data_IF_919401026083
#
_entry.id   IF_919401026083
#
_cell.length_a   1.000
_cell.length_b   1.000
_cell.length_c   1.000
_cell.angle_alpha   90.00
_cell.angle_beta   90.00
_cell.angle_gamma   90.00
#
_symmetry.space_group_name_H-M   'P 1'
#
loop_
_entity.id
_entity.type
_entity.pdbx_description
1 polymer ?
#
# COMPACT_ATOMS: atom_id res chain seq x y z
N UNK A 1 4.45 26.73 -13.39
CA UNK A 1 2.85 26.92 -13.94
C UNK A 1 2.44 25.42 -14.36
N UNK A 2 2.74 25.17 -15.52
CA UNK A 2 1.99 23.54 -15.75
C UNK A 2 2.14 22.64 -14.86
N UNK A 3 3.32 22.32 -14.06
CA UNK A 3 3.30 21.17 -13.33
C UNK A 3 2.50 21.60 -11.95
N UNK A 4 2.60 23.05 -11.56
CA UNK A 4 1.34 23.38 -10.62
C UNK A 4 -0.41 22.84 -10.92
N UNK A 5 -0.76 23.35 -11.79
CA UNK A 5 -1.84 22.99 -12.49
C UNK A 5 -2.08 21.23 -12.60
N UNK A 6 -0.96 20.92 -13.26
CA UNK A 6 -1.26 18.87 -12.94
C UNK A 6 -1.36 19.13 -11.98
N UNK A 7 -0.73 19.13 -10.62
CA UNK A 7 -0.73 18.55 -9.30
C UNK A 7 -1.96 18.88 -9.12
N UNK A 8 -2.35 20.19 -9.15
CA UNK A 8 -3.89 20.65 -8.51
C UNK A 8 -4.92 19.69 -9.46
N UNK A 9 -4.83 19.15 -10.73
CA UNK A 9 -5.80 18.64 -11.07
C UNK A 9 -5.68 16.91 -10.66
N UNK A 10 -4.41 16.70 -10.41
CA UNK A 10 -4.28 14.96 -9.79
C UNK A 10 -4.79 15.16 -8.69
N UNK A 11 -4.18 15.86 -7.27
CA UNK A 11 -4.94 16.04 -6.08
C UNK A 11 -6.73 16.01 -6.22
N UNK A 12 -6.88 16.81 -7.01
CA UNK A 12 -8.70 17.07 -7.07
C UNK A 12 -9.18 15.24 -7.54
N UNK A 13 -8.85 14.62 -8.34
CA UNK A 13 -9.19 13.31 -8.97
C UNK A 13 -8.72 12.30 -7.78
N UNK A 14 -7.83 12.52 -6.77
CA UNK A 14 -7.68 11.59 -5.78
C UNK A 14 -8.46 11.68 -4.57
N UNK A 15 -8.71 13.09 -4.32
CA UNK A 15 -10.16 13.69 -3.51
C UNK A 15 -11.38 12.73 -4.17
N UNK A 16 -11.81 13.27 -5.01
CA UNK A 16 -12.88 12.44 -5.65
C UNK A 16 -13.03 10.97 -5.43
N UNK A 17 -11.81 10.04 -5.81
CA UNK A 17 -11.81 9.14 -5.50
C UNK A 17 -11.54 8.65 -3.94
N UNK A 18 -11.62 9.40 -3.25
CA UNK A 18 -11.29 9.10 -1.91
C UNK A 18 -12.75 9.49 -1.10
N UNK A 19 -13.59 10.59 -1.81
CA UNK A 19 -14.83 10.75 -1.58
C UNK A 19 -15.82 9.64 -2.07
N UNK A 20 -15.73 9.12 -2.75
CA UNK A 20 -16.24 8.19 -3.38
C UNK A 20 -16.39 6.66 -2.65
N UNK A 21 -15.00 6.89 -2.33
CA UNK A 21 -14.67 5.46 -1.25
C UNK A 21 -15.20 5.34 -0.38
N UNK A 22 -15.49 6.70 0.48
CA UNK A 22 -16.16 6.88 1.83
C UNK A 22 -17.39 6.75 1.56
N UNK A 23 -18.26 6.94 0.48
CA UNK A 23 -19.66 6.28 0.33
C UNK A 23 -19.79 5.14 0.31
N UNK A 24 -19.39 4.35 -0.71
CA UNK A 24 -19.40 2.97 -1.00
C UNK A 24 -19.12 2.13 -0.18
N UNK A 25 -18.22 2.94 1.13
CA UNK A 25 -17.40 1.91 1.94
C UNK A 25 -16.61 0.91 1.75
N UNK A 26 -15.73 0.12 2.51
CA UNK A 26 -14.29 -0.55 2.69
C UNK A 26 -14.48 -1.23 1.48
N UNK A 27 -15.08 -2.61 1.40
CA UNK A 27 -15.72 -3.77 0.64
C UNK A 27 -15.75 -3.55 -0.62
N UNK A 28 -16.96 -2.33 -0.65
CA UNK A 28 -17.13 -2.11 -1.93
C UNK A 28 -16.05 -1.60 -2.74
N UNK A 29 -15.53 -0.45 -1.88
CA UNK A 29 -14.43 0.18 -2.52
C UNK A 29 -13.11 -0.78 -2.89
N UNK A 30 -12.91 -1.49 -2.28
CA UNK A 30 -11.51 -2.65 -2.76
C UNK A 30 -12.28 -3.18 -3.69
N UNK A 31 -13.35 -3.50 -4.07
CA UNK A 31 -13.45 -4.50 -5.01
C UNK A 31 -13.44 -3.50 -6.66
N UNK A 32 -14.06 -2.18 -6.22
CA UNK A 32 -14.37 -1.66 -7.48
C UNK A 32 -12.74 -0.76 -7.89
N UNK A 33 -11.81 -0.11 -7.12
CA UNK A 33 -10.67 -0.16 -7.30
C UNK A 33 -9.45 -0.94 -7.56
N UNK A 34 -9.69 -2.16 -7.00
CA UNK A 34 -8.82 -3.37 -7.55
C UNK A 34 -9.33 -3.60 -8.81
N UNK A 35 -10.28 -3.77 -9.32
CA UNK A 35 -11.13 -3.72 -10.57
C UNK A 35 -10.35 -2.67 -11.72
N UNK A 36 -10.70 -1.23 -11.32
CA UNK A 36 -9.84 0.01 -12.12
C UNK A 36 -8.72 -0.06 -12.11
N UNK A 37 -7.86 -0.66 -11.06
CA UNK A 37 -6.39 -0.15 -10.96
C UNK A 37 -5.88 -1.60 -12.21
N UNK A 38 -6.52 -2.84 -12.18
CA UNK A 38 -5.91 -3.77 -12.95
C UNK A 38 -6.44 -4.02 -14.38
N UNK A 39 -7.25 -2.67 -14.76
CA UNK A 39 -7.92 -1.92 -15.87
C UNK A 39 -6.40 -0.98 -16.72
N UNK A 40 -6.45 -0.25 -15.50
CA UNK A 40 -6.30 0.99 -16.16
C UNK A 40 -4.24 1.18 -15.44
N UNK A 41 -3.80 0.42 -14.97
CA UNK A 41 -2.51 0.32 -14.20
C UNK A 41 -1.70 0.15 -15.04
N UNK A 42 -2.02 -1.05 -16.40
CA UNK A 42 -0.81 -1.12 -17.28
C UNK A 42 -0.21 -0.18 -17.85
N UNK A 43 -1.19 0.72 -17.77
CA UNK A 43 -0.96 1.87 -19.05
C UNK A 43 0.11 3.34 -18.39
N UNK A 44 0.13 3.13 -17.01
CA UNK A 44 1.02 3.97 -16.71
C UNK A 44 2.28 3.43 -16.29
N UNK A 45 2.48 2.04 -16.18
CA UNK A 45 3.84 1.60 -15.51
C UNK A 45 4.38 0.71 -17.11
N UNK A 46 5.52 1.00 -17.07
CA UNK A 46 6.22 0.26 -18.21
C UNK A 46 6.23 -1.28 -18.02
N UNK A 47 6.06 -1.74 -18.97
CA UNK A 47 5.49 -3.27 -18.88
C UNK A 47 6.98 -4.38 -18.63
N UNK A 48 7.87 -3.23 -19.63
CA UNK A 48 9.03 -3.65 -19.76
C UNK A 48 10.30 -3.83 -18.57
N UNK A 49 9.35 -2.94 -17.40
CA UNK A 49 10.32 -2.68 -15.73
C UNK A 49 9.55 -3.89 -15.33
N UNK A 50 8.60 -4.06 -15.25
CA UNK A 50 7.61 -5.39 -14.72
C UNK A 50 8.19 -6.64 -15.09
N UNK A 51 8.84 -6.61 -16.45
CA UNK A 51 9.26 -7.98 -17.12
C UNK A 51 10.40 -8.31 -16.27
N UNK A 52 11.42 -7.38 -16.60
CA UNK A 52 12.47 -7.44 -16.30
C UNK A 52 12.43 -7.55 -14.29
N UNK A 53 12.10 -7.02 -13.87
CA UNK A 53 12.16 -7.50 -12.14
C UNK A 53 11.34 -8.93 -12.23
N UNK A 54 10.47 -9.16 -12.79
CA UNK A 54 9.79 -10.91 -12.95
C UNK A 54 10.67 -11.89 -13.06
N UNK A 55 11.61 -11.50 -13.91
CA UNK A 55 12.58 -12.26 -14.52
C UNK A 55 14.03 -12.62 -13.59
N UNK A 56 14.02 -11.63 -12.79
CA UNK A 56 14.95 -11.67 -11.58
C UNK A 56 14.67 -12.39 -10.46
N UNK A 57 13.37 -12.67 -10.30
CA UNK A 57 12.59 -13.24 -9.53
C UNK A 57 12.51 -14.20 -9.57
N UNK A 58 12.19 -14.59 -10.76
CA UNK A 58 11.53 -16.77 -11.42
C UNK A 58 12.34 -16.46 -12.68
N UNK A 59 13.62 -17.18 -13.33
CA UNK A 59 13.95 -17.82 -14.13
C UNK A 59 12.96 -18.12 -14.73
N UNK A 60 12.62 -18.02 -16.31
CA UNK A 60 11.60 -19.14 -17.33
C UNK A 60 10.25 -18.82 -16.38
N UNK A 61 9.76 -17.73 -16.06
CA UNK A 61 8.71 -17.46 -15.51
C UNK A 61 7.52 -17.86 -17.25
N UNK A 62 6.14 -18.20 -17.41
CA UNK A 62 5.60 -18.21 -17.79
C UNK A 62 4.94 -17.11 -18.48
N UNK A 63 4.26 -16.66 -19.73
CA UNK A 63 3.25 -15.46 -20.27
C UNK A 63 2.46 -15.45 -18.90
N UNK A 64 1.33 -16.88 -18.87
CA UNK A 64 0.51 -16.87 -18.17
C UNK A 64 0.97 -16.33 -17.01
N UNK A 65 1.39 -16.78 -16.40
CA UNK A 65 1.75 -16.64 -15.22
C UNK A 65 2.66 -15.45 -14.47
N UNK A 66 3.40 -14.72 -15.60
CA UNK A 66 3.37 -13.13 -15.34
C UNK A 66 2.34 -11.98 -15.60
N UNK A 67 1.48 -12.59 -16.44
CA UNK A 67 0.15 -11.85 -16.91
C UNK A 67 -0.95 -11.89 -15.76
N UNK A 68 -0.99 -13.06 -14.78
CA UNK A 68 -1.35 -13.11 -13.62
C UNK A 68 -1.12 -12.53 -12.55
N UNK A 69 0.33 -12.39 -12.32
CA UNK A 69 0.79 -11.75 -11.25
C UNK A 69 0.77 -10.22 -11.31
N UNK A 70 1.58 -9.54 -12.96
CA UNK A 70 0.93 -8.55 -13.03
C UNK A 70 -0.16 -7.69 -12.77
N UNK A 71 -1.57 -8.34 -12.93
CA UNK A 71 -3.09 -8.36 -12.67
C UNK A 71 -2.73 -8.20 -11.59
N UNK A 72 -2.90 -9.18 -10.71
CA UNK A 72 -2.81 -9.22 -9.04
C UNK A 72 -2.30 -7.77 -8.57
N UNK A 73 -1.10 -7.91 -8.92
CA UNK A 73 -0.15 -6.98 -8.46
C UNK A 73 -0.91 -5.15 -8.77
N UNK A 74 -1.64 -5.17 -9.87
CA UNK A 74 -2.42 -3.71 -9.93
C UNK A 74 -3.56 -3.71 -8.81
N UNK A 75 -4.49 -4.73 -9.12
CA UNK A 75 -5.72 -4.89 -7.87
C UNK A 75 -5.07 -4.90 -6.44
N UNK A 76 -4.01 -4.98 -6.55
CA UNK A 76 -3.90 -5.02 -4.85
C UNK A 76 -3.16 -3.33 -4.50
N UNK A 77 -2.03 -2.56 -5.61
CA UNK A 77 -2.38 -1.18 -5.66
C UNK A 77 -3.55 -0.49 -5.73
N UNK A 78 -4.80 -0.94 -6.70
CA UNK A 78 -6.09 -0.65 -6.29
C UNK A 78 -6.96 -0.32 -4.73
N UNK A 79 -6.75 -1.20 -4.17
CA UNK A 79 -7.25 -1.89 -2.70
C UNK A 79 -6.06 -0.92 -1.86
N UNK A 80 -4.53 -1.27 -1.85
CA UNK A 80 -4.04 0.03 -0.91
C UNK A 80 -4.64 0.94 -1.14
N UNK A 81 -4.75 1.43 -1.82
CA UNK A 81 -4.78 3.17 -2.42
C UNK A 81 -6.09 3.82 -1.92
N UNK A 82 -7.44 2.73 -2.01
CA UNK A 82 -8.20 3.48 -1.36
C UNK A 82 -8.43 2.68 -0.18
N UNK A 83 -7.76 1.93 0.74
CA UNK A 83 -7.13 1.65 1.88
C UNK A 83 -7.00 2.81 2.77
N UNK A 84 -6.37 4.20 2.35
CA UNK A 84 -5.90 4.59 2.99
C UNK A 84 -6.93 5.94 3.72
N UNK A 85 -7.91 5.96 2.66
CA UNK A 85 -9.13 6.92 3.71
C UNK A 85 -9.44 5.99 4.92
N UNK A 86 -9.10 4.55 4.93
CA UNK A 86 -9.63 3.77 6.40
C UNK A 86 -8.60 3.68 6.99
N UNK A 87 -7.66 4.32 7.22
CA UNK A 87 -6.56 4.09 7.90
C UNK A 87 -7.29 4.17 9.64
N UNK A 88 -8.07 4.88 9.84
CA UNK A 88 -8.34 5.80 11.23
C UNK A 88 -9.06 4.22 11.41
N UNK A 89 -10.12 3.72 10.53
CA UNK A 89 -11.21 2.87 10.87
C UNK A 89 -10.53 1.50 11.42
N UNK A 90 -8.95 0.93 10.72
CA UNK A 90 -8.26 0.05 10.98
C UNK A 90 -7.48 0.52 12.36
N UNK A 91 -7.30 1.65 12.49
CA UNK A 91 -6.35 2.29 13.86
C UNK A 91 -8.00 1.67 14.98
N UNK A 92 -8.90 1.52 14.80
CA UNK A 92 -9.86 1.37 16.11
C UNK A 92 -10.41 0.16 16.06
N UNK A 93 -10.07 -0.88 15.31
CA UNK A 93 -10.56 -1.76 14.83
C UNK A 93 -9.20 -2.93 14.68
N UNK A 94 -9.14 -4.23 15.52
CA UNK A 94 -7.89 -5.39 15.30
C UNK A 94 -8.44 -6.60 14.29
N UNK A 95 -9.64 -6.47 13.38
CA UNK A 95 -9.60 -7.86 12.71
C UNK A 95 -9.43 -7.49 10.85
N UNK A 96 -8.86 -6.56 10.99
CA UNK A 96 -8.37 -6.57 9.68
C UNK A 96 -6.66 -7.06 9.62
N UNK A 97 -6.20 -7.08 10.83
CA UNK A 97 -4.95 -7.56 10.75
C UNK A 97 -4.09 -8.69 11.77
N UNK A 98 -3.94 -9.59 11.26
CA UNK A 98 -3.78 -10.81 12.68
C UNK A 98 -1.93 -10.78 12.55
N UNK A 99 -1.50 -10.57 13.60
CA UNK A 99 -0.16 -10.57 14.04
C UNK A 99 0.36 -11.96 14.56
N UNK A 100 1.44 -12.87 13.67
CA UNK A 100 2.13 -13.51 14.65
C UNK A 100 3.41 -13.61 15.08
N UNK A 101 3.88 -13.93 16.14
CA UNK A 101 5.33 -13.37 16.70
C UNK A 101 5.21 -12.34 17.40
N UNK A 102 3.61 -11.65 17.90
CA UNK A 102 4.10 -10.86 18.76
C UNK A 102 5.13 -10.62 20.05
N UNK A 103 5.35 -12.16 21.01
CA UNK A 103 5.94 -12.02 21.73
C UNK A 103 7.12 -12.07 21.28
N UNK A 104 8.26 -11.94 19.92
CA UNK A 104 9.47 -11.88 19.53
C UNK A 104 9.33 -10.32 19.50
N UNK A 105 8.53 -9.22 19.52
CA UNK A 105 8.66 -8.00 19.77
C UNK A 105 8.72 -7.71 21.24
N UNK A 106 8.24 -8.32 22.16
CA UNK A 106 8.39 -7.86 23.60
C UNK A 106 9.53 -8.62 23.93
N UNK A 107 10.04 -9.43 23.72
CA UNK A 107 11.34 -9.92 24.21
C UNK A 107 12.44 -9.03 23.85
N UNK A 108 12.45 -8.44 22.02
CA UNK A 108 13.34 -7.32 22.08
C UNK A 108 13.05 -6.31 22.58
N UNK A 109 12.22 -5.61 22.98
CA UNK A 109 11.65 -4.62 24.07
C UNK A 109 12.37 -4.55 24.92
N UNK A 110 12.27 -6.01 25.71
CA UNK A 110 12.81 -6.24 27.35
C UNK A 110 14.55 -5.80 27.38
N UNK A 111 15.13 -5.65 26.31
CA UNK A 111 16.78 -5.24 26.15
C UNK A 111 16.89 -4.36 26.59
N UNK A 112 15.87 -3.35 26.55
CA UNK A 112 16.29 -1.65 26.65
C UNK A 112 16.94 -1.34 25.43
N UNK A 113 17.01 -1.68 24.65
CA UNK A 113 17.59 -1.14 23.28
C UNK A 113 16.75 -0.80 22.36
N UNK A 114 17.52 0.13 21.57
CA UNK A 114 16.79 0.07 20.11
C UNK A 114 16.47 -0.92 19.30
N UNK A 115 15.54 -0.65 18.43
CA UNK A 115 14.79 -2.05 17.74
C UNK A 115 14.61 -1.79 16.45
N UNK A 116 15.03 -2.07 15.01
CA UNK A 116 15.38 -1.46 13.73
C UNK A 116 14.31 -2.89 13.34
N UNK A 117 13.01 -2.19 13.14
CA UNK A 117 11.96 -2.84 12.27
C UNK A 117 12.08 -3.19 10.31
N UNK A 118 12.58 -4.13 9.87
CA UNK A 118 12.88 -4.51 8.49
C UNK A 118 11.59 -4.64 7.96
N UNK A 119 10.76 -3.93 6.71
CA UNK A 119 9.73 -4.50 5.91
C UNK A 119 9.87 -4.28 4.82
N UNK A 120 9.51 -4.80 3.47
CA UNK A 120 9.04 -4.61 2.57
C UNK A 120 7.96 -3.96 2.06
N UNK A 121 7.69 -3.28 1.26
CA UNK A 121 6.36 -2.88 0.38
C UNK A 121 5.53 -4.01 -0.16
N UNK A 122 5.01 -4.80 0.99
CA UNK A 122 3.95 -5.84 0.86
C UNK A 122 2.89 -5.76 0.66
N UNK A 123 1.89 -5.83 -0.31
CA UNK A 123 0.25 -5.09 0.09
C UNK A 123 0.12 -4.05 0.75
N UNK A 124 -0.52 -3.39 1.74
CA UNK A 124 -0.53 -1.92 2.70
C UNK A 124 0.36 -2.33 3.93
N UNK A 125 1.87 -2.39 3.86
CA UNK A 125 2.58 -2.19 4.88
C UNK A 125 2.56 -1.04 5.63
N UNK A 126 1.65 0.02 5.57
CA UNK A 126 2.09 1.04 6.19
C UNK A 126 0.83 0.20 7.84
N UNK A 127 0.10 -0.93 7.51
CA UNK A 127 -0.73 -0.98 8.68
C UNK A 127 0.91 -1.69 9.82
N UNK A 128 1.55 -2.22 9.27
CA UNK A 128 2.62 -2.72 9.92
C UNK A 128 3.19 -1.36 11.12
N UNK A 129 3.42 -0.37 10.65
CA UNK A 129 3.80 0.93 11.14
C UNK A 129 2.30 1.15 12.29
N UNK A 130 1.27 1.40 12.10
CA UNK A 130 0.31 0.87 12.41
C UNK A 130 0.12 0.31 13.89
N UNK A 131 0.08 -1.13 13.74
CA UNK A 131 0.11 -1.84 14.66
C UNK A 131 1.34 -1.59 15.24
N UNK A 132 2.47 -1.30 15.71
CA UNK A 132 3.61 -1.50 16.31
C UNK A 132 3.14 0.21 17.28
N UNK A 133 2.67 1.32 16.44
CA UNK A 133 2.32 2.68 17.26
C UNK A 133 1.04 2.10 18.19
N UNK A 134 0.41 1.37 17.81
CA UNK A 134 -0.66 1.35 19.09
C UNK A 134 -0.36 0.19 20.43
N UNK A 135 0.88 -0.34 20.21
CA UNK A 135 1.61 -1.02 21.32
C UNK A 135 2.16 0.00 22.08
N UNK A 136 2.03 1.62 22.07
CA UNK A 136 2.75 2.44 22.26
C UNK A 136 4.44 2.21 22.07
N UNK A 137 4.70 1.78 21.11
CA UNK A 137 6.08 2.04 20.77
C UNK A 137 6.50 3.13 20.43
N UNK A 138 6.81 4.55 20.57
CA UNK A 138 7.78 5.29 19.68
C UNK A 138 8.48 4.68 18.49
N UNK A 139 7.52 4.76 17.53
CA UNK A 139 8.38 4.63 16.06
C UNK A 139 8.82 5.74 15.17
N UNK A 140 10.04 6.13 15.08
CA UNK A 140 10.77 6.80 13.93
C UNK A 140 10.78 6.05 12.38
N UNK A 141 10.77 6.73 11.51
CA UNK A 141 10.91 6.11 10.12
C UNK A 141 11.81 7.74 9.14
N UNK A 142 12.40 6.90 8.33
CA UNK A 142 12.93 7.26 7.12
C UNK A 142 11.70 7.85 6.01
N UNK A 143 11.48 8.75 5.48
CA UNK A 143 10.62 8.40 4.33
C UNK A 143 10.87 9.81 3.24
N UNK A 144 9.92 9.91 1.91
CA UNK A 144 10.12 10.48 0.81
C UNK A 144 9.09 11.63 1.11
N UNK A 145 9.50 12.70 1.38
CA UNK A 145 8.39 13.30 0.96
C UNK A 145 7.82 13.68 -0.51
N UNK A 146 6.19 13.45 -0.34
CA UNK A 146 5.47 13.56 -1.73
C UNK A 146 5.86 15.21 -2.49
N UNK A 147 5.98 14.81 -4.29
CA UNK A 147 6.43 15.93 -4.86
C UNK A 147 5.20 17.20 -4.84
N UNK A 148 3.61 16.53 -4.64
CA UNK A 148 2.95 16.87 -4.66
C UNK A 148 2.38 17.59 -3.48
N UNK A 149 2.05 18.57 -3.23
CA UNK A 149 2.01 20.12 -2.14
C UNK A 149 0.79 19.93 -1.85
N UNK A 150 -0.40 19.52 -3.04
CA UNK A 150 -2.01 19.66 -2.63
C UNK A 150 -3.13 18.75 -1.84
#
# INVERSE_FOLDING_TARGET
MIKTINYFIQSILIYLFFLTGRILGLNLSRKIFSSLFSTIGPIFKSKLIIEKNLEIFKKNISEIEKSKIIKNMWKNYGMTFIEYIFLDYFKKNNFHVTINGEDNLKDSMNYNRPVIFVSGHFANFELMSMEITKKKINLATIYRPLNNFF
#
